data_IF_795592041725
#
_entry.id   IF_795592041725
#
_cell.length_a   1.000
_cell.length_b   1.000
_cell.length_c   1.000
_cell.angle_alpha   90.00
_cell.angle_beta   90.00
_cell.angle_gamma   90.00
#
_symmetry.space_group_name_H-M   'P 1'
#
loop_
_entity.id
_entity.type
_entity.pdbx_description
1 polymer ?
#
# COMPACT_ATOMS: atom_id res chain seq x y z
N UNK A 1 -12.93 0.07 12.05
CA UNK A 1 -11.45 0.23 12.05
C UNK A 1 -10.27 -0.76 11.87
N UNK A 2 -10.70 -2.64 11.58
CA UNK A 2 -10.23 -3.25 11.05
C UNK A 2 -9.43 -3.10 9.88
N UNK A 3 -10.77 -2.62 8.58
CA UNK A 3 -10.01 -2.49 7.49
C UNK A 3 -9.26 -0.79 7.56
N UNK A 4 -8.98 -0.06 8.30
CA UNK A 4 -8.05 1.41 8.09
C UNK A 4 -6.66 0.65 8.85
N UNK A 5 -6.59 -0.45 9.70
CA UNK A 5 -5.61 -0.72 10.35
C UNK A 5 -4.58 -1.33 9.23
N UNK A 6 -5.62 -2.64 8.44
CA UNK A 6 -4.94 -3.12 6.83
C UNK A 6 -4.46 -2.37 6.40
N UNK A 7 -5.20 -0.95 5.84
CA UNK A 7 -4.68 -0.22 4.29
C UNK A 7 -3.35 0.35 4.83
N UNK A 8 -2.90 0.94 6.51
CA UNK A 8 -2.06 1.82 6.70
C UNK A 8 -0.98 1.03 6.98
N UNK A 9 -1.14 -0.23 7.25
CA UNK A 9 -0.07 -1.61 7.72
C UNK A 9 0.87 -1.72 6.00
N UNK A 10 -0.29 -1.81 5.43
CA UNK A 10 0.17 -1.96 3.76
C UNK A 10 1.06 -0.56 3.11
N UNK A 11 0.66 0.10 3.63
CA UNK A 11 1.24 1.26 2.67
C UNK A 11 3.00 1.65 3.70
N UNK A 12 2.61 1.21 4.96
CA UNK A 12 3.93 1.49 5.37
C UNK A 12 5.00 0.10 5.24
N UNK A 13 4.43 -0.82 4.70
CA UNK A 13 5.64 -2.02 4.07
C UNK A 13 5.30 -1.49 2.58
N UNK A 14 4.79 -0.93 1.57
CA UNK A 14 5.15 -0.33 0.47
C UNK A 14 6.31 0.66 0.82
N UNK A 15 6.64 1.63 1.78
CA UNK A 15 7.46 2.61 1.61
C UNK A 15 8.58 1.88 2.30
N UNK A 16 8.31 0.55 3.14
CA UNK A 16 9.88 0.29 3.19
C UNK A 16 10.27 -0.65 2.33
N UNK A 17 9.40 -1.43 1.59
CA UNK A 17 9.74 -1.92 -0.08
C UNK A 17 10.49 -0.83 -0.56
N UNK A 18 10.21 -0.10 -1.11
CA UNK A 18 10.30 1.01 -1.65
C UNK A 18 12.06 1.45 -1.46
N UNK A 19 12.03 2.14 0.17
CA UNK A 19 13.18 2.14 0.25
C UNK A 19 14.57 0.51 0.49
N UNK A 20 13.91 -0.21 0.77
CA UNK A 20 15.10 -1.49 0.87
C UNK A 20 15.40 -1.60 -0.81
N UNK A 21 14.28 -1.27 -1.74
CA UNK A 21 15.41 -1.17 -3.11
C UNK A 21 16.24 -0.01 -3.37
N UNK A 22 15.94 0.95 -3.28
CA UNK A 22 16.81 2.36 -3.29
C UNK A 22 16.37 3.32 -2.75
N UNK A 23 17.03 3.93 -2.11
CA UNK A 23 17.00 5.76 -1.19
C UNK A 23 15.86 6.62 -2.37
N UNK A 24 16.77 6.25 -3.18
CA UNK A 24 16.20 7.41 -4.54
C UNK A 24 14.53 6.86 -4.86
N UNK A 25 14.36 5.49 -4.76
CA UNK A 25 13.39 4.95 -5.33
C UNK A 25 12.39 5.20 -4.53
N UNK A 26 12.07 5.12 -3.17
CA UNK A 26 11.55 5.64 -1.89
C UNK A 26 11.58 6.93 -2.22
N UNK A 27 12.40 7.88 -2.19
CA UNK A 27 12.01 9.30 -2.88
C UNK A 27 11.15 9.79 -3.46
N UNK A 28 11.21 9.40 -4.47
CA UNK A 28 10.66 9.45 -5.66
C UNK A 28 9.02 8.69 -5.69
N UNK A 29 8.87 7.75 -4.42
CA UNK A 29 7.52 7.10 -4.24
C UNK A 29 7.06 7.98 -3.59
N UNK A 30 7.84 8.94 -2.96
CA UNK A 30 6.50 9.93 -2.16
C UNK A 30 6.27 11.35 -2.59
N UNK A 31 7.49 11.38 -3.65
CA UNK A 31 6.85 12.42 -4.61
C UNK A 31 6.12 12.15 -5.70
N UNK A 32 5.87 11.48 -6.79
CA UNK A 32 4.85 10.85 -7.46
C UNK A 32 4.61 9.76 -7.16
N UNK A 33 3.18 9.61 -6.51
CA UNK A 33 2.35 8.29 -5.88
C UNK A 33 2.79 7.10 -7.25
N UNK A 34 2.97 7.40 -8.51
CA UNK A 34 3.06 6.14 -9.52
C UNK A 34 4.69 5.30 -9.31
N UNK A 35 5.54 5.89 -9.08
CA UNK A 35 6.74 5.38 -8.47
C UNK A 35 6.84 4.18 -7.36
N UNK A 36 5.92 4.39 -6.50
CA UNK A 36 5.55 3.32 -5.46
C UNK A 36 4.80 2.09 -6.22
N UNK A 37 4.19 1.91 -7.16
CA UNK A 37 3.62 0.67 -8.11
C UNK A 37 5.33 -0.11 -8.85
N UNK A 38 5.70 0.85 -9.45
CA UNK A 38 6.76 0.63 -10.31
C UNK A 38 7.86 0.27 -9.43
N UNK A 39 8.37 0.77 -8.23
CA UNK A 39 8.90 0.21 -7.29
C UNK A 39 8.49 -1.23 -6.60
N UNK A 40 7.13 -1.51 -6.17
CA UNK A 40 6.54 -2.49 -5.55
C UNK A 40 6.73 -3.50 -6.43
N UNK A 41 6.83 -3.36 -8.24
CA UNK A 41 6.42 -4.44 -9.23
C UNK A 41 7.84 -4.60 -9.78
N UNK A 42 8.64 -4.00 -9.31
CA UNK A 42 10.63 -4.56 -9.45
C UNK A 42 10.70 -5.16 -8.20
N UNK A 43 10.74 -5.22 -7.13
CA UNK A 43 10.61 -5.84 -5.81
C UNK A 43 10.05 -7.01 -5.75
N UNK A 44 8.76 -7.14 -6.67
CA UNK A 44 8.23 -8.49 -6.56
C UNK A 44 7.40 -8.61 -5.40
N UNK A 45 7.12 -7.18 -4.48
CA UNK A 45 5.99 -7.19 -3.66
C UNK A 45 4.53 -5.97 -4.28
N UNK A 46 4.40 -6.47 -5.10
CA UNK A 46 3.03 -5.69 -5.69
C UNK A 46 2.02 -6.41 -5.29
N UNK A 47 1.63 -7.65 -5.82
CA UNK A 47 0.37 -8.39 -5.52
C UNK A 47 0.41 -8.40 -3.63
N UNK A 48 0.85 -8.90 -3.13
CA UNK A 48 0.90 -8.69 -1.60
C UNK A 48 0.66 -7.64 -0.79
N UNK A 49 1.34 -6.56 -1.53
CA UNK A 49 0.91 -5.42 -0.41
C UNK A 49 -0.30 -4.35 -1.31
N UNK A 50 -0.41 -4.19 -2.51
CA UNK A 50 -1.57 -3.84 -3.21
C UNK A 50 -2.47 -4.35 -2.82
N UNK A 51 -2.79 -6.03 -3.05
CA UNK A 51 -3.80 -6.73 -2.50
C UNK A 51 -4.56 -6.84 -1.13
N UNK A 52 -3.40 -6.49 0.01
CA UNK A 52 -3.73 -6.35 1.27
C UNK A 52 -4.05 -5.09 1.61
N UNK A 53 -3.67 -4.11 1.03
CA UNK A 53 -4.09 -2.39 0.87
C UNK A 53 -5.59 -2.65 0.11
N UNK A 54 -6.21 -3.26 -0.72
CA UNK A 54 -7.31 -3.41 -1.65
C UNK A 54 -8.12 -3.89 -0.69
N UNK A 55 -8.13 -4.98 -0.07
CA UNK A 55 -8.87 -5.85 1.11
C UNK A 55 -8.98 -4.96 2.09
N UNK A 56 -7.94 -4.05 2.72
CA UNK A 56 -8.68 -3.02 4.02
C UNK A 56 -9.10 -2.04 3.15
N UNK A 57 -9.63 -1.72 2.04
CA UNK A 57 -10.10 -0.71 1.21
C UNK A 57 -11.79 -1.45 1.35
N UNK A 58 -11.93 -2.41 1.16
CA UNK A 58 -13.16 -3.28 0.78
C UNK A 58 -13.87 -3.52 2.54
N UNK A 59 -13.08 -3.99 2.98
CA UNK A 59 -13.27 -4.13 4.43
C UNK A 59 -13.91 -2.70 5.18
N UNK A 60 -13.28 -1.13 4.66
CA UNK A 60 -13.58 -0.32 4.98
C UNK A 60 -14.89 0.14 4.10
N UNK A 61 -15.18 0.03 3.50
CA UNK A 61 -16.58 0.48 2.28
C UNK A 61 -17.51 -0.28 2.56
N UNK A 62 -16.92 -1.74 3.14
CA UNK A 62 -18.56 -2.88 3.95
C UNK A 62 -18.48 -2.52 4.78
N UNK A 63 -17.84 -2.18 5.92
CA UNK A 63 -17.59 -1.20 7.39
C UNK A 63 -19.14 -0.20 7.28
N UNK A 64 -18.62 0.73 6.28
CA UNK A 64 -19.39 1.98 6.46
C UNK A 64 -20.55 1.75 5.81
N UNK A 65 -20.85 0.90 4.60
CA UNK A 65 -22.63 0.09 4.05
C UNK A 65 -22.90 -0.40 5.46
N UNK A 66 -22.75 -1.58 5.53
CA UNK A 66 -23.30 -2.00 7.09
C UNK A 66 -23.87 -1.39 8.23
N UNK A 67 -23.39 -0.17 8.54
CA UNK A 67 -23.13 0.95 9.44
C UNK A 67 -24.78 2.25 8.99
N UNK A 68 -24.50 2.38 7.92
CA UNK A 68 -25.38 3.40 6.88
C UNK A 68 -26.63 2.30 7.15
#
# INVERSE_FOLDING_TARGET
>A
MLGMLVTTLAQLLACVAAFRHSAASGLLALLVPGYLFLALNRSGAYWPIVGSWLAGVLAVVAGTIALA
#
